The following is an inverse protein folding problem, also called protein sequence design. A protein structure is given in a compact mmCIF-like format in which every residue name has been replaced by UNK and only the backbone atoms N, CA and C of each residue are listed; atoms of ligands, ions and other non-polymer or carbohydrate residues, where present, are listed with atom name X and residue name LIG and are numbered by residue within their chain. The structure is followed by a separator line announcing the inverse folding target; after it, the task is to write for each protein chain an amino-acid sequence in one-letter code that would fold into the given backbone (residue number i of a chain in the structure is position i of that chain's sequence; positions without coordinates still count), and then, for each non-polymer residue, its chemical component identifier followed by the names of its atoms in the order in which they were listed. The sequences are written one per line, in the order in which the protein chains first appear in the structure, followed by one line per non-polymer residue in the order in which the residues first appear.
data_IF_129237024512
#
_entry.id   IF_129237024512
#
_cell.length_a   1.000
_cell.length_b   1.000
_cell.length_c   1.000
_cell.angle_alpha   90.00
_cell.angle_beta   90.00
_cell.angle_gamma   90.00
#
_symmetry.space_group_name_H-M   'P 1'
#
loop_
_entity.id
_entity.type
_entity.pdbx_description
1 polymer ?
#
# COMPACT_ATOMS: atom_id res chain seq x y z
N UNK A 1 21.30 5.55 24.93
CA UNK A 1 22.75 5.69 23.42
C UNK A 1 21.28 5.75 22.09
N UNK A 2 20.86 6.23 21.62
CA UNK A 2 20.06 6.62 20.92
C UNK A 2 19.55 5.38 19.94
N UNK A 3 18.17 5.10 19.61
CA UNK A 3 17.45 4.17 19.07
C UNK A 3 17.15 5.12 18.13
N UNK A 4 18.12 5.25 16.71
CA UNK A 4 17.13 5.58 15.70
C UNK A 4 16.12 5.82 15.26
N UNK A 5 15.29 7.26 15.09
CA UNK A 5 14.25 7.00 14.74
C UNK A 5 14.58 6.88 13.35
N UNK A 6 13.24 5.56 12.82
CA UNK A 6 13.53 5.12 11.61
C UNK A 6 12.56 6.18 10.97
N UNK A 7 13.31 7.30 10.47
CA UNK A 7 12.24 8.06 9.59
C UNK A 7 11.33 7.51 8.46
N UNK A 8 10.16 6.78 8.79
CA UNK A 8 9.31 6.35 8.13
C UNK A 8 8.35 7.09 6.62
N UNK A 9 9.09 7.78 6.07
CA UNK A 9 9.20 8.08 5.10
C UNK A 9 8.77 7.09 3.84
N UNK A 10 6.98 7.18 3.78
CA UNK A 10 6.74 6.65 2.32
C UNK A 10 7.43 6.35 0.62
N UNK A 11 7.54 5.47 0.13
CA UNK A 11 8.44 4.95 -0.77
C UNK A 11 8.74 6.00 -1.77
N UNK A 12 7.05 6.66 -2.31
CA UNK A 12 6.58 7.66 -3.24
C UNK A 12 7.51 9.03 -2.68
N UNK A 13 7.49 9.46 -1.28
CA UNK A 13 8.36 10.98 -0.64
C UNK A 13 9.99 10.25 -0.95
N UNK A 14 10.49 9.12 -0.63
CA UNK A 14 11.42 9.21 -0.35
C UNK A 14 12.83 9.33 -1.49
N UNK A 15 12.34 9.28 -2.78
CA UNK A 15 12.76 8.87 -3.89
C UNK A 15 13.41 10.53 -4.65
N UNK A 16 13.07 11.36 -4.57
CA UNK A 16 13.12 12.68 -4.75
C UNK A 16 14.21 13.28 -4.41
N UNK A 17 15.41 13.49 -5.34
CA UNK A 17 16.64 14.48 -5.39
C UNK A 17 17.22 14.34 -6.82
N UNK A 18 17.11 13.86 -7.79
CA UNK A 18 18.12 14.09 -8.80
C UNK A 18 17.71 15.40 -9.95
N UNK A 19 18.73 15.63 -10.25
CA UNK A 19 18.71 17.03 -11.43
C UNK A 19 18.08 17.06 -12.51
N UNK A 20 17.27 15.55 -12.84
CA UNK A 20 17.07 15.86 -14.23
C UNK A 20 15.19 16.15 -14.07
N UNK A 21 14.70 16.93 -14.56
CA UNK A 21 13.02 17.47 -14.72
C UNK A 21 12.66 16.06 -15.27
N UNK A 22 12.44 14.95 -15.48
CA UNK A 22 11.50 13.76 -15.77
C UNK A 22 10.94 13.67 -14.43
N UNK A 23 9.35 13.53 -14.55
CA UNK A 23 8.49 12.83 -13.89
C UNK A 23 8.66 11.23 -13.32
N UNK A 24 9.81 10.90 -13.20
CA UNK A 24 10.08 9.53 -12.91
C UNK A 24 9.16 9.31 -11.41
N UNK A 25 7.93 9.67 -11.36
CA UNK A 25 7.20 9.08 -10.64
C UNK A 25 6.86 7.59 -10.69
N UNK A 26 7.89 7.46 -9.69
CA UNK A 26 8.47 5.85 -9.06
C UNK A 26 6.72 5.71 -8.30
N UNK A 27 5.67 5.36 -8.89
CA UNK A 27 4.59 5.22 -7.83
C UNK A 27 4.68 4.00 -7.38
N UNK A 28 3.98 3.38 -5.77
CA UNK A 28 3.95 2.19 -5.21
C UNK A 28 3.61 0.90 -6.00
N UNK A 29 2.56 1.02 -6.76
CA UNK A 29 2.38 0.16 -8.05
C UNK A 29 3.96 -0.81 -8.18
N UNK A 30 4.47 0.14 -8.39
CA UNK A 30 5.82 -0.85 -9.02
C UNK A 30 6.82 -1.48 -8.36
N UNK A 31 6.62 -0.93 -6.74
CA UNK A 31 7.18 -1.58 -5.32
C UNK A 31 7.62 -2.99 -5.72
N UNK A 32 9.22 -3.54 -5.74
CA UNK A 32 9.02 -4.91 -6.33
C UNK A 32 8.44 -5.87 -4.97
N UNK A 33 8.06 -6.95 -5.74
CA UNK A 33 7.72 -8.19 -4.55
C UNK A 33 8.59 -8.65 -3.37
N UNK A 34 9.94 -8.92 -3.66
CA UNK A 34 10.88 -9.04 -2.90
C UNK A 34 10.98 -7.59 -1.75
N UNK A 35 11.17 -6.44 -1.91
CA UNK A 35 10.60 -5.61 -0.93
C UNK A 35 9.15 -4.49 -0.54
N UNK A 36 8.32 -5.72 -0.59
CA UNK A 36 6.79 -5.11 -0.30
C UNK A 36 6.52 -5.09 1.27
N UNK A 37 6.97 -6.23 1.78
CA UNK A 37 7.02 -6.00 3.22
C UNK A 37 7.83 -5.18 3.93
N UNK A 38 8.99 -4.43 3.31
CA UNK A 38 9.97 -3.36 3.95
C UNK A 38 9.19 -2.05 3.97
N UNK A 39 8.92 -1.90 2.69
CA UNK A 39 7.82 -0.52 2.42
C UNK A 39 6.47 -0.62 2.91
N UNK A 40 5.92 -1.56 2.77
CA UNK A 40 4.01 -1.45 3.13
C UNK A 40 4.01 -1.97 4.75
N UNK A 41 4.70 -1.25 5.47
CA UNK A 41 4.76 -2.05 6.88
C UNK A 41 3.56 -1.54 7.47
N UNK A 42 2.81 -3.46 8.01
CA UNK A 42 1.90 -3.05 8.80
C UNK A 42 1.84 -3.56 10.09
N UNK A 43 0.89 -3.21 11.16
CA UNK A 43 1.38 -3.39 12.57
C UNK A 43 -0.58 -3.20 12.92
N UNK A 44 -0.63 -3.83 14.18
CA UNK A 44 -1.81 -3.29 14.86
C UNK A 44 -3.00 -3.59 14.57
N UNK A 45 -3.73 -2.50 14.30
CA UNK A 45 -5.14 -2.86 13.42
C UNK A 45 -5.41 -3.24 12.03
N UNK A 46 -3.93 -2.38 11.33
CA UNK A 46 -3.93 -2.03 9.92
C UNK A 46 -3.69 -4.29 9.45
N UNK A 47 -2.77 -4.43 10.46
CA UNK A 47 -2.19 -5.88 10.05
C UNK A 47 -3.69 -6.90 10.29
N UNK A 48 -4.14 -6.86 11.45
CA UNK A 48 -5.84 -7.65 11.84
C UNK A 48 -6.50 -7.30 10.81
N UNK A 49 -6.73 -6.28 10.13
CA UNK A 49 -7.73 -5.93 9.25
C UNK A 49 -7.20 -6.28 7.74
N UNK A 50 -6.29 -6.23 7.46
CA UNK A 50 -5.25 -6.82 6.25
C UNK A 50 -5.49 -8.42 6.27
N UNK A 51 -5.30 -9.29 7.01
CA UNK A 51 -5.55 -10.40 7.24
C UNK A 51 -7.00 -11.23 7.37
N UNK A 52 -7.90 -10.17 8.79
CA UNK A 52 -9.03 -10.46 8.12
C UNK A 52 -9.76 -10.23 6.73
N UNK A 53 -9.37 -9.58 5.81
CA UNK A 53 -9.70 -9.52 4.42
C UNK A 53 -8.93 -10.39 3.66
N UNK A 54 -7.80 -10.76 3.50
CA UNK A 54 -7.06 -12.05 2.63
C UNK A 54 -8.22 -13.20 2.90
N UNK A 55 -8.65 -13.63 4.36
CA UNK A 55 -9.06 -14.37 4.73
C UNK A 55 -10.37 -14.18 4.44
N UNK A 56 -11.57 -13.22 4.33
CA UNK A 56 -12.57 -13.19 3.93
C UNK A 56 -13.32 -13.20 2.81
N UNK A 57 -12.05 -12.71 1.77
CA UNK A 57 -12.66 -12.60 0.43
C UNK A 57 -11.68 -13.82 -0.49
N UNK A 58 -10.59 -15.15 0.24
CA UNK A 58 -10.26 -16.03 -0.04
C UNK A 58 -9.02 -15.14 -0.99
N UNK A 59 -8.65 -14.39 -0.83
CA UNK A 59 -7.57 -13.95 -1.41
C UNK A 59 -6.33 -14.29 -1.48
N UNK A 60 -5.48 -14.31 -2.61
CA UNK A 60 -4.20 -15.02 -3.23
C UNK A 60 -2.99 -14.04 -2.43
N UNK A 61 -2.21 -14.63 -2.02
CA UNK A 61 -0.49 -13.63 -1.97
C UNK A 61 -0.13 -12.32 -2.86
N UNK A 62 -0.73 -12.91 -4.04
CA UNK A 62 -0.38 -11.99 -5.12
C UNK A 62 -1.33 -10.47 -5.05
N UNK A 63 -3.05 -10.95 -4.49
CA UNK A 63 -3.77 -9.92 -4.47
C UNK A 63 -3.56 -9.28 -2.93
N UNK A 64 -2.65 -9.56 -2.46
CA UNK A 64 -2.45 -9.37 -0.58
C UNK A 64 -1.01 -7.98 -1.30
N UNK A 65 -0.09 -8.50 -2.20
CA UNK A 65 0.86 -7.60 -2.37
C UNK A 65 0.43 -6.04 -3.04
N UNK A 66 -1.08 -6.67 -4.11
CA UNK A 66 -1.69 -5.29 -4.41
C UNK A 66 -2.19 -4.67 -3.59
N UNK A 67 -2.78 -5.25 -2.28
CA UNK A 67 -3.68 -4.04 -1.91
C UNK A 67 -2.70 -3.63 -1.01
N UNK A 68 -1.38 -4.00 -0.32
CA UNK A 68 -0.29 -3.26 0.32
C UNK A 68 0.24 -2.61 -0.41
N UNK A 69 0.42 -2.06 -2.04
CA UNK A 69 0.53 -1.34 -2.78
C UNK A 69 -0.30 0.23 -2.92
N UNK A 70 -1.38 -0.63 -3.00
CA UNK A 70 -2.44 0.48 -2.73
C UNK A 70 -2.94 0.95 -1.46
N UNK A 71 -2.78 0.72 -0.64
CA UNK A 71 -3.12 1.12 0.88
C UNK A 71 -1.61 2.15 0.91
N UNK A 72 -0.31 2.14 1.02
CA UNK A 72 0.42 2.21 0.76
C UNK A 72 0.52 4.10 -0.06
N UNK A 73 -0.34 3.70 -1.22
CA UNK A 73 -0.88 5.26 -1.98
C UNK A 73 -1.54 5.86 -1.56
N UNK A 74 -2.82 5.32 -0.88
CA UNK A 74 -3.69 6.12 -0.21
C UNK A 74 -2.90 6.57 1.37
N UNK A 75 -2.48 5.93 1.81
CA UNK A 75 -1.54 6.62 3.11
C UNK A 75 -0.93 7.93 2.45
N UNK A 76 0.18 7.39 1.43
CA UNK A 76 1.22 8.54 1.11
C UNK A 76 -0.15 10.16 0.88
N UNK A 77 -1.32 9.31 0.17
CA UNK A 77 -2.13 10.59 -0.57
C UNK A 77 -2.66 11.32 0.65
N UNK A 78 -3.53 10.79 1.73
CA UNK A 78 -3.23 11.29 3.41
C UNK A 78 -2.50 11.71 4.21
N UNK A 79 -1.11 11.81 3.54
CA UNK A 79 0.03 12.24 4.35
C UNK A 79 0.47 11.03 5.41
N UNK A 80 -0.18 10.17 5.51
CA UNK A 80 0.27 9.53 6.70
C UNK A 80 1.74 8.54 6.53
N UNK A 81 2.30 8.47 7.50
CA UNK A 81 3.74 8.05 7.65
C UNK A 81 3.61 6.52 7.49
N UNK A 82 2.41 6.27 8.14
CA UNK A 82 1.90 4.54 8.18
C UNK A 82 0.90 4.26 7.67
N UNK A 83 0.69 2.78 6.96
CA UNK A 83 -0.40 2.40 6.33
C UNK A 83 -1.67 2.06 7.70
N UNK A 84 -2.69 2.78 7.50
CA UNK A 84 -3.39 2.63 8.54
C UNK A 84 -4.55 1.74 8.44
N UNK A 85 -5.19 1.19 9.31
CA UNK A 85 -6.08 0.04 9.05
C UNK A 85 -7.30 0.71 8.05
N UNK A 86 -8.21 2.14 8.22
CA UNK A 86 -8.55 2.44 6.87
C UNK A 86 -8.15 2.79 5.28
N UNK A 87 -6.84 2.31 5.74
CA UNK A 87 -6.03 2.54 3.65
C UNK A 87 -5.98 1.02 3.62
N UNK A 88 -5.85 -0.11 4.21
CA UNK A 88 -6.10 -1.34 4.06
C UNK A 88 -7.61 -1.58 3.69
N UNK A 89 -8.67 -1.45 4.63
CA UNK A 89 -10.00 -1.23 3.85
C UNK A 89 -10.65 -0.96 2.80
N UNK A 90 -10.35 0.14 2.72
CA UNK A 90 -10.23 0.91 1.04
C UNK A 90 -9.40 0.41 -0.06
N UNK A 91 -8.62 0.26 0.26
CA UNK A 91 -7.27 -0.83 -0.83
C UNK A 91 -8.19 -2.15 -0.79
N UNK A 92 -8.76 -3.12 0.12
CA UNK A 92 -9.76 -3.79 -0.42
C UNK A 92 -10.87 -3.74 -0.92
N UNK A 93 -11.23 -2.39 -0.52
CA UNK A 93 -13.09 -2.36 -1.16
C UNK A 93 -12.56 -1.90 -2.44
N UNK A 94 -11.44 -1.34 -3.19
CA UNK A 94 -11.41 -0.89 -4.35
C UNK A 94 -11.04 -2.22 -5.10
N UNK A 95 -10.10 -3.36 -4.88
CA UNK A 95 -10.10 -4.51 -5.64
C UNK A 95 -11.05 -5.58 -5.76
N UNK A 96 -12.13 -5.40 -4.84
CA UNK A 96 -13.10 -6.14 -4.91
C UNK A 96 -13.94 -5.17 -5.70
N UNK A 97 -13.48 -4.21 -6.12
CA UNK A 97 -14.91 -3.37 -7.10
C UNK A 97 -14.53 -3.70 -8.51
N UNK A 98 -15.31 -4.54 -9.42
CA UNK A 98 -15.14 -5.41 -10.60
C UNK A 98 -15.48 -6.85 -10.18
N UNK A 99 -15.24 -7.40 -9.06
CA UNK A 99 -15.34 -9.04 -8.64
C UNK A 99 -16.23 -9.40 -8.89
N UNK A 100 -17.78 -8.76 -8.52
CA UNK A 100 -18.96 -9.03 -8.43
C UNK A 100 -19.76 -9.08 -9.82
N UNK A 101 -19.72 -8.46 -11.12
CA UNK A 101 -20.09 -8.15 -12.37
C UNK A 101 -19.32 -8.44 -13.74
N UNK A 102 -18.95 -9.22 -14.55
CA UNK A 102 -18.00 -9.19 -15.62
C UNK A 102 -18.40 -7.90 -16.67
N UNK A 103 -19.05 -7.25 -16.25
CA UNK A 103 -19.04 -5.45 -16.91
C UNK A 103 -19.19 -4.30 -15.95
N UNK A 104 -18.05 -3.82 -16.32
CA UNK A 104 -17.50 -2.14 -15.61
C UNK A 104 -18.69 -1.41 -15.84
N UNK A 105 -19.80 -0.78 -15.15
CA UNK A 105 -21.05 -0.37 -14.94
C UNK A 105 -20.07 0.84 -15.60
N UNK A 106 -20.38 1.08 -16.92
CA UNK A 106 -20.64 3.13 -17.12
C UNK A 106 -22.36 3.62 -17.60
#
# INVERSE_FOLDING_TARGET
MSKKEKENMGYSRSMMFSEANQILTCNNAHIPAGIVNDICHIAGSAEKAFLSGMANYSLSARAGHSILRLARTIADIDGENEITESAIEEAIEYRQFGDGDAVWPF
#
